data_IF_501516110393
#
_entry.id   IF_501516110393
#
_cell.length_a   1.000
_cell.length_b   1.000
_cell.length_c   1.000
_cell.angle_alpha   90.00
_cell.angle_beta   90.00
_cell.angle_gamma   90.00
#
_symmetry.space_group_name_H-M   'P 1'
#
loop_
_entity.id
_entity.type
_entity.pdbx_description
1 polymer ?
#
# COMPACT_ATOMS: atom_id res chain seq x y z
N UNK A 1 -18.14 20.09 8.83
CA UNK A 1 -17.84 20.85 7.31
C UNK A 1 -17.29 19.72 6.44
N UNK A 2 -18.23 19.28 5.30
CA UNK A 2 -17.60 18.49 4.37
C UNK A 2 -16.95 19.55 3.37
N UNK A 3 -15.65 19.24 3.09
CA UNK A 3 -15.18 20.00 1.81
C UNK A 3 -15.55 19.35 0.65
N UNK A 4 -15.95 19.65 -0.82
CA UNK A 4 -16.22 18.63 -1.89
C UNK A 4 -15.12 17.63 -2.19
N UNK A 5 -13.85 18.10 -2.13
CA UNK A 5 -12.65 16.93 -1.83
C UNK A 5 -12.32 16.01 -0.88
N UNK A 6 -13.45 15.96 0.05
CA UNK A 6 -13.27 15.13 1.25
C UNK A 6 -13.95 13.80 1.02
N UNK A 7 -13.29 12.81 0.97
CA UNK A 7 -13.72 11.18 1.13
C UNK A 7 -15.39 11.35 1.95
N UNK A 8 -16.26 10.48 1.40
CA UNK A 8 -17.94 10.32 1.94
C UNK A 8 -17.10 9.82 2.97
N UNK A 9 -18.26 10.39 4.30
CA UNK A 9 -18.73 9.59 5.69
C UNK A 9 -18.99 8.30 5.35
N UNK A 10 -18.06 7.25 5.80
CA UNK A 10 -18.12 5.75 5.41
C UNK A 10 -17.75 5.06 4.42
N UNK A 11 -16.61 5.93 3.91
CA UNK A 11 -16.19 5.35 2.71
C UNK A 11 -14.95 4.69 3.52
N UNK A 12 -14.81 3.28 3.19
CA UNK A 12 -13.53 2.85 3.86
C UNK A 12 -12.77 2.02 2.64
N UNK A 13 -11.35 1.80 3.55
CA UNK A 13 -10.27 1.53 2.31
C UNK A 13 -9.99 0.11 2.69
N UNK A 14 -9.25 -0.56 2.06
CA UNK A 14 -8.88 -1.79 2.18
C UNK A 14 -7.38 -1.83 2.63
N UNK A 15 -6.31 -1.79 3.78
CA UNK A 15 -5.28 -1.28 3.92
C UNK A 15 -4.46 -2.28 4.62
N UNK A 16 -3.11 -2.30 3.98
CA UNK A 16 -2.13 -3.11 4.21
C UNK A 16 -0.98 -2.27 5.20
N UNK A 17 -0.82 -2.81 6.77
CA UNK A 17 0.12 -2.07 7.60
C UNK A 17 1.48 -2.78 7.47
N UNK A 18 2.50 -2.85 7.88
CA UNK A 18 3.54 -3.44 7.93
C UNK A 18 4.56 -3.32 9.43
N UNK A 19 4.90 -3.78 9.62
CA UNK A 19 5.86 -3.83 10.81
C UNK A 19 7.09 -4.72 10.68
N UNK A 20 7.69 -4.93 11.64
CA UNK A 20 9.08 -5.42 11.71
C UNK A 20 8.56 -7.16 12.53
N UNK A 21 9.53 -8.47 11.88
CA UNK A 21 8.85 -9.56 12.11
C UNK A 21 8.98 -9.46 13.56
N UNK A 22 7.45 -10.37 13.94
CA UNK A 22 7.88 -10.34 15.64
C UNK A 22 6.99 -9.59 16.40
N UNK A 23 6.56 -8.69 15.46
CA UNK A 23 5.68 -7.07 15.86
C UNK A 23 4.28 -6.94 15.86
N UNK A 24 3.52 -8.48 15.41
CA UNK A 24 2.51 -8.49 14.57
C UNK A 24 1.75 -7.99 15.68
N UNK A 25 1.63 -8.72 17.32
CA UNK A 25 1.01 -9.24 17.94
C UNK A 25 0.95 -7.27 18.71
N UNK A 26 1.56 -6.97 19.39
CA UNK A 26 2.21 -5.47 19.82
C UNK A 26 1.18 -4.57 18.60
N UNK A 27 1.22 -4.60 17.16
CA UNK A 27 0.62 -4.18 16.45
C UNK A 27 -0.39 -3.69 16.57
N UNK A 28 -0.79 -5.30 16.43
CA UNK A 28 -2.64 -5.30 16.84
C UNK A 28 -2.96 -5.18 17.96
N UNK A 29 -2.38 -5.23 19.01
CA UNK A 29 -2.96 -4.52 20.10
C UNK A 29 -3.10 -2.82 19.97
N UNK A 30 -1.95 -2.47 19.65
CA UNK A 30 -1.59 -0.93 19.32
C UNK A 30 -3.13 -0.35 18.74
N UNK A 31 -3.37 -0.97 17.24
CA UNK A 31 -4.54 -0.58 16.79
C UNK A 31 -5.75 -1.18 17.35
N UNK A 32 -5.82 -1.76 18.15
CA UNK A 32 -7.59 -2.04 18.44
C UNK A 32 -7.25 -0.99 19.61
N UNK A 33 -5.90 -0.35 20.48
CA UNK A 33 -6.73 0.47 21.03
C UNK A 33 -7.20 2.01 20.25
N UNK A 34 -7.02 2.14 19.12
CA UNK A 34 -7.78 2.95 18.54
C UNK A 34 -8.88 2.84 17.51
N UNK A 35 -9.18 1.28 18.34
CA UNK A 35 -11.13 1.06 17.80
C UNK A 35 -10.89 0.37 16.49
N UNK A 36 -9.64 0.07 15.72
CA UNK A 36 -8.84 -0.62 15.16
C UNK A 36 -9.13 -1.99 15.17
N UNK A 37 -9.92 -3.00 14.07
CA UNK A 37 -10.25 -4.53 13.99
C UNK A 37 -9.04 -5.12 12.54
N UNK A 38 -7.46 -5.79 13.20
CA UNK A 38 -6.63 -6.05 11.92
C UNK A 38 -7.05 -7.41 12.04
N UNK A 39 -6.40 -7.67 11.21
CA UNK A 39 -6.16 -9.35 10.74
C UNK A 39 -4.74 -9.58 10.61
N UNK A 40 -4.17 -10.41 10.60
CA UNK A 40 -2.89 -11.17 10.79
C UNK A 40 -2.51 -11.74 9.11
N UNK A 41 -1.73 -11.01 8.40
CA UNK A 41 -2.06 -11.74 6.76
C UNK A 41 -1.16 -12.71 6.96
N UNK A 42 0.57 -12.02 7.63
CA UNK A 42 1.60 -13.13 7.04
C UNK A 42 2.23 -12.49 8.28
N UNK A 43 3.79 -12.74 8.34
CA UNK A 43 4.85 -12.43 9.12
C UNK A 43 4.95 -11.06 8.46
N UNK A 44 5.00 -9.90 9.77
CA UNK A 44 5.09 -8.59 9.26
C UNK A 44 4.13 -7.52 8.40
N UNK A 45 2.83 -8.30 8.10
CA UNK A 45 2.16 -7.71 7.49
C UNK A 45 0.48 -7.96 8.63
N UNK A 46 -0.32 -6.79 8.70
CA UNK A 46 -1.49 -6.61 8.81
C UNK A 46 -2.41 -6.02 7.76
N UNK A 47 -4.00 -6.91 7.47
CA UNK A 47 -4.80 -5.92 6.85
C UNK A 47 -5.89 -5.52 7.85
N UNK A 48 -6.21 -4.41 7.54
CA UNK A 48 -7.62 -3.69 8.02
C UNK A 48 -8.08 -3.41 6.87
N UNK A 49 -9.33 -3.18 7.15
CA UNK A 49 -10.33 -1.86 6.36
C UNK A 49 -11.07 -0.61 7.33
N UNK A 50 -10.29 0.13 6.63
CA UNK A 50 -9.92 1.70 7.51
C UNK A 50 -10.91 2.95 6.78
N UNK A 51 -11.57 4.11 7.51
CA UNK A 51 -11.64 5.20 7.01
C UNK A 51 -10.31 6.14 6.72
N UNK A 52 -10.81 7.13 6.21
CA UNK A 52 -9.44 8.02 5.98
C UNK A 52 -8.62 8.55 7.07
N UNK A 53 -9.78 8.96 7.90
CA UNK A 53 -9.79 9.37 9.70
C UNK A 53 -8.77 8.34 10.08
N UNK A 54 -9.24 7.07 10.42
CA UNK A 54 -8.44 6.22 10.85
C UNK A 54 -7.09 6.10 10.05
N UNK A 55 -7.11 5.78 9.03
CA UNK A 55 -5.33 5.67 8.04
C UNK A 55 -4.27 6.97 8.56
N UNK A 56 -5.28 8.46 8.93
CA UNK A 56 -4.58 9.30 9.19
C UNK A 56 -4.53 9.21 10.67
N UNK A 57 -4.78 8.59 11.74
CA UNK A 57 -4.63 8.41 12.92
C UNK A 57 -3.97 7.19 13.63
N UNK A 58 -3.59 6.23 12.40
CA UNK A 58 -2.56 5.02 12.34
C UNK A 58 -0.80 5.91 12.08
N UNK A 59 -1.06 7.01 10.92
CA UNK A 59 0.21 6.81 10.38
C UNK A 59 0.80 8.30 11.56
N UNK A 60 -0.04 9.05 12.48
CA UNK A 60 0.13 9.83 13.39
C UNK A 60 0.65 9.27 15.07
N UNK A 61 -0.25 8.17 14.79
CA UNK A 61 0.10 7.70 16.36
C UNK A 61 0.49 6.42 16.41
N UNK A 62 0.97 5.21 15.38
CA UNK A 62 1.19 4.55 15.89
C UNK A 62 3.12 4.05 15.80
N UNK A 63 3.37 3.27 16.81
CA UNK A 63 4.50 3.69 17.26
C UNK A 63 5.04 2.11 16.66
N UNK A 64 4.47 1.18 16.13
CA UNK A 64 4.48 0.18 15.91
C UNK A 64 4.97 -0.18 14.57
N UNK A 65 3.41 0.49 13.83
CA UNK A 65 3.97 0.55 12.40
C UNK A 65 5.23 1.11 11.21
N UNK A 66 5.54 0.25 10.54
CA UNK A 66 6.48 0.96 9.99
C UNK A 66 5.67 1.62 8.60
N UNK A 67 5.09 0.77 7.37
CA UNK A 67 4.10 1.57 6.51
C UNK A 67 2.81 1.09 6.77
N UNK A 68 2.22 2.34 6.11
CA UNK A 68 0.68 1.96 5.71
C UNK A 68 0.37 2.39 4.12
N UNK A 69 -0.07 1.35 3.61
CA UNK A 69 0.05 0.55 2.28
C UNK A 69 -1.30 0.53 1.80
N UNK A 70 -1.76 1.71 0.49
CA UNK A 70 -3.01 1.25 0.26
C UNK A 70 -2.77 0.82 -1.43
N UNK A 71 -3.40 -0.63 -0.94
CA UNK A 71 -2.70 -1.89 -2.36
C UNK A 71 -3.80 -0.93 -3.88
N UNK A 72 -3.16 -1.09 -4.93
CA UNK A 72 -3.95 -0.35 -5.94
C UNK A 72 -4.70 -1.68 -7.27
N UNK A 73 -3.64 -2.84 -6.88
CA UNK A 73 -4.10 -3.94 -7.89
C UNK A 73 -3.10 -5.18 -7.65
N UNK A 74 -3.71 -6.40 -8.43
CA UNK A 74 -2.57 -7.10 -8.28
C UNK A 74 -2.52 -7.87 -9.48
N UNK A 75 -1.15 -8.99 -9.80
CA UNK A 75 -1.49 -9.25 -11.09
C UNK A 75 -0.28 -10.24 -11.16
N UNK A 76 -0.54 -11.40 -11.98
CA UNK A 76 0.12 -12.70 -11.65
C UNK A 76 1.27 -11.71 -13.12
N UNK A 77 2.48 -12.13 -13.05
CA UNK A 77 3.25 -12.00 -13.99
C UNK A 77 3.82 -13.24 -14.21
N UNK A 78 4.11 -13.84 -15.93
CA UNK A 78 4.68 -14.64 -15.92
C UNK A 78 6.64 -14.42 -16.05
N UNK A 79 7.43 -15.07 -15.92
CA UNK A 79 8.80 -14.67 -15.50
C UNK A 79 9.27 -14.95 -16.80
N UNK A 80 8.65 -15.50 -18.35
CA UNK A 80 8.88 -16.15 -19.21
C UNK A 80 9.34 -14.76 -20.11
N UNK A 81 8.40 -13.74 -19.76
CA UNK A 81 7.95 -12.17 -20.49
C UNK A 81 8.96 -11.50 -20.09
N UNK A 82 8.67 -10.43 -20.79
CA UNK A 82 9.58 -9.07 -20.41
C UNK A 82 9.04 -8.49 -19.02
N UNK A 83 8.91 -8.44 -18.20
CA UNK A 83 8.96 -8.49 -16.70
C UNK A 83 8.49 -6.96 -16.66
N UNK A 84 9.46 -6.05 -17.13
CA UNK A 84 9.44 -4.51 -17.46
C UNK A 84 7.56 -4.21 -18.03
N UNK A 85 7.37 -4.89 -19.18
CA UNK A 85 6.66 -4.65 -20.00
C UNK A 85 5.32 -4.98 -19.19
N UNK A 86 5.21 -6.03 -18.85
CA UNK A 86 3.74 -6.28 -18.26
C UNK A 86 3.71 -5.18 -17.22
N UNK A 87 4.41 -4.79 -15.96
CA UNK A 87 4.70 -3.82 -15.10
C UNK A 87 4.02 -2.82 -15.58
N UNK A 88 4.54 -2.12 -16.79
CA UNK A 88 4.10 -0.97 -17.45
C UNK A 88 2.89 -1.11 -17.80
N UNK A 89 2.23 -2.11 -18.23
CA UNK A 89 0.89 -2.46 -18.90
C UNK A 89 0.25 -2.58 -17.90
N UNK A 90 0.09 -3.31 -16.62
CA UNK A 90 -0.53 -2.80 -15.29
C UNK A 90 -0.52 -1.77 -14.91
N UNK A 91 0.78 -1.45 -14.83
CA UNK A 91 0.43 0.35 -14.17
C UNK A 91 -0.58 1.27 -15.03
N UNK A 92 -0.79 1.13 -16.18
CA UNK A 92 -1.31 1.80 -17.15
C UNK A 92 -3.11 1.52 -16.86
N UNK A 93 -3.26 0.28 -16.24
CA UNK A 93 -4.76 0.32 -15.69
C UNK A 93 -5.43 0.87 -14.29
N UNK A 94 -4.11 1.32 -13.85
CA UNK A 94 -4.65 2.39 -12.63
C UNK A 94 -4.82 3.59 -12.92
N UNK A 95 -6.05 4.02 -12.14
CA UNK A 95 -6.54 5.30 -12.36
C UNK A 95 -6.15 5.98 -11.57
N UNK A 96 -4.32 6.95 -11.70
CA UNK A 96 -3.91 7.60 -10.50
C UNK A 96 -4.09 9.03 -10.82
N UNK A 97 -5.47 9.26 -11.70
CA UNK A 97 -5.87 10.37 -11.44
C UNK A 97 -6.76 10.91 -10.01
N UNK A 98 -7.58 9.69 -9.72
CA UNK A 98 -7.66 9.52 -8.53
C UNK A 98 -7.30 9.97 -7.48
N UNK A 99 -5.43 9.43 -7.53
CA UNK A 99 -4.91 9.61 -6.36
C UNK A 99 -4.36 10.89 -6.23
N UNK A 100 -3.90 11.15 -7.36
CA UNK A 100 -3.43 12.93 -7.45
C UNK A 100 -3.24 13.20 -8.84
N UNK A 101 -3.12 14.79 -8.61
CA UNK A 101 -2.96 15.62 -9.61
C UNK A 101 -1.49 15.86 -10.35
N UNK A 102 -1.85 16.25 -11.61
CA UNK A 102 -0.02 16.40 -12.52
C UNK A 102 0.67 16.88 -11.40
N UNK A 103 0.12 17.76 -10.60
CA UNK A 103 0.86 19.31 -10.09
C UNK A 103 1.90 17.98 -8.79
N UNK A 104 1.15 17.36 -8.24
CA UNK A 104 1.91 16.84 -7.30
C UNK A 104 3.17 15.75 -7.76
N UNK A 105 4.30 15.77 -6.97
CA UNK A 105 5.36 14.78 -7.53
C UNK A 105 5.09 13.38 -6.62
N UNK A 106 5.52 12.32 -7.44
CA UNK A 106 5.76 10.84 -7.09
C UNK A 106 7.14 10.27 -7.39
N UNK A 107 6.91 9.24 -6.40
CA UNK A 107 8.15 8.60 -6.62
C UNK A 107 8.08 6.82 -6.73
N UNK A 108 8.69 6.29 -7.76
CA UNK A 108 8.47 4.35 -7.83
C UNK A 108 9.72 4.26 -7.09
N UNK A 109 9.08 3.14 -6.57
CA UNK A 109 9.81 2.14 -5.55
C UNK A 109 9.87 0.47 -5.92
N UNK A 110 10.75 0.17 -6.78
CA UNK A 110 10.31 -1.53 -7.12
C UNK A 110 11.12 -2.51 -6.40
N UNK A 111 10.38 -3.58 -5.66
CA UNK A 111 11.14 -4.71 -5.07
C UNK A 111 11.29 -5.59 -5.62
N UNK A 112 12.30 -6.35 -6.09
CA UNK A 112 12.34 -8.16 -6.95
C UNK A 112 12.37 -8.93 -5.48
N UNK A 113 11.85 -10.11 -6.08
CA UNK A 113 12.15 -11.18 -5.37
C UNK A 113 13.67 -12.04 -5.70
N UNK A 114 14.73 -12.20 -5.15
CA UNK A 114 15.45 -12.72 -5.41
C UNK A 114 15.67 -13.81 -6.66
N UNK A 115 14.45 -15.14 -7.12
CA UNK A 115 13.97 -15.30 -8.30
C UNK A 115 13.73 -14.74 -9.29
N UNK A 116 13.68 -14.00 -9.49
CA UNK A 116 13.39 -12.76 -10.26
C UNK A 116 14.50 -12.27 -10.95
N UNK A 117 14.67 -12.82 -12.40
CA UNK A 117 15.79 -11.76 -13.07
C UNK A 117 15.42 -10.76 -13.65
N UNK A 118 15.83 -9.47 -13.27
CA UNK A 118 15.44 -8.22 -14.17
C UNK A 118 16.25 -7.24 -13.39
N UNK A 119 16.71 -6.33 -14.09
CA UNK A 119 17.47 -5.12 -13.40
C UNK A 119 16.03 -4.29 -13.12
N UNK A 120 16.37 -3.98 -11.53
CA UNK A 120 15.38 -3.35 -11.13
C UNK A 120 15.38 -1.90 -11.27
N UNK A 121 16.30 -1.42 -11.65
CA UNK A 121 16.76 -0.41 -11.82
C UNK A 121 16.12 0.33 -12.87
N UNK A 122 16.28 -0.57 -13.98
CA UNK A 122 15.71 -0.11 -15.67
C UNK A 122 14.02 -0.33 -15.60
N UNK A 123 13.89 -1.54 -14.69
CA UNK A 123 12.32 -1.65 -15.04
C UNK A 123 11.53 -0.74 -13.87
N UNK A 124 11.86 -0.02 -13.21
CA UNK A 124 11.73 1.40 -12.55
C UNK A 124 11.70 2.39 -13.16
N UNK A 125 12.15 2.83 -13.99
CA UNK A 125 12.37 3.78 -14.94
C UNK A 125 11.77 3.52 -16.08
N UNK A 126 11.19 2.26 -16.59
CA UNK A 126 10.38 1.92 -17.87
C UNK A 126 8.89 2.06 -17.28
N UNK A 127 8.60 1.92 -16.09
CA UNK A 127 7.22 1.49 -15.79
C UNK A 127 6.60 3.30 -14.77
#
# INVERSE_FOLDING_TARGET
MTDSNTTPVGQTFHIVITCADGLEIPLQTELASFGIDTQIERTGRLMATLTLAQIYQVCLWSRVASRVLLPLGKKNINPEYDIAEQLYTFAKTVKWTQLFDLEQTFAIRLTLDKRVQANQQFTMLRV
#
